data_IF_798967750299
#
_entry.id   IF_798967750299
#
_cell.length_a   1.000
_cell.length_b   1.000
_cell.length_c   1.000
_cell.angle_alpha   90.00
_cell.angle_beta   90.00
_cell.angle_gamma   90.00
#
_symmetry.space_group_name_H-M   'P 1'
#
loop_
_entity.id
_entity.type
_entity.pdbx_description
1 polymer ?
#
# COMPACT_ATOMS: atom_id res chain seq x y z
N UNK A 1 -64.11 -31.75 -4.84
CA UNK A 1 -62.90 -31.54 -4.73
C UNK A 1 -62.26 -30.50 -3.89
N UNK A 2 -61.78 -30.29 -3.08
CA UNK A 2 -61.37 -28.91 -2.13
C UNK A 2 -59.97 -28.56 -2.90
N UNK A 3 -59.62 -27.31 -2.40
CA UNK A 3 -58.74 -26.46 -2.55
C UNK A 3 -58.52 -24.36 -2.87
N UNK A 4 -58.98 -23.85 -2.13
CA UNK A 4 -58.10 -23.53 -0.92
C UNK A 4 -57.17 -22.33 -1.63
N UNK A 5 -57.53 -20.74 -1.49
CA UNK A 5 -56.82 -19.87 -1.35
C UNK A 5 -55.78 -19.93 -0.43
N UNK A 6 -54.35 -19.15 -0.31
CA UNK A 6 -54.61 -17.83 -0.12
C UNK A 6 -53.38 -16.96 -0.75
N UNK A 7 -53.27 -15.72 -0.69
CA UNK A 7 -52.05 -14.60 -1.56
C UNK A 7 -51.35 -14.57 -0.64
N UNK A 8 -50.16 -14.48 -0.98
CA UNK A 8 -48.76 -13.51 0.07
C UNK A 8 -48.74 -12.07 -0.42
N UNK A 9 -48.96 -11.34 0.56
CA UNK A 9 -48.20 -9.81 0.05
C UNK A 9 -46.83 -9.80 0.84
N UNK A 10 -46.13 -9.27 0.31
CA UNK A 10 -44.68 -8.30 0.89
C UNK A 10 -44.24 -8.00 2.15
N UNK A 11 -43.30 -8.76 2.32
CA UNK A 11 -42.03 -7.92 3.25
C UNK A 11 -40.51 -7.76 3.00
N UNK A 12 -40.44 -6.85 3.07
CA UNK A 12 -38.90 -6.64 3.15
C UNK A 12 -37.86 -7.43 4.34
N UNK A 13 -36.84 -7.02 3.62
CA UNK A 13 -35.51 -7.66 4.76
C UNK A 13 -34.06 -7.08 4.13
N UNK A 14 -33.49 -5.48 4.15
CA UNK A 14 -32.25 -5.33 3.61
C UNK A 14 -31.40 -6.31 4.32
N UNK A 15 -30.49 -7.30 3.48
CA UNK A 15 -29.36 -7.82 3.94
C UNK A 15 -28.19 -6.98 3.94
N UNK A 16 -27.83 -6.33 4.68
CA UNK A 16 -26.31 -5.64 4.61
C UNK A 16 -25.93 -6.66 5.59
N UNK A 17 -24.15 -6.42 4.88
CA UNK A 17 -23.29 -6.91 5.67
C UNK A 17 -22.14 -8.07 5.11
N UNK A 18 -21.43 -7.74 4.02
CA UNK A 18 -20.30 -8.69 3.41
C UNK A 18 -19.06 -7.45 3.73
N UNK A 19 -18.61 -7.14 4.83
CA UNK A 19 -17.01 -6.19 4.87
C UNK A 19 -16.77 -6.70 6.37
N UNK A 20 -15.32 -7.43 6.66
CA UNK A 20 -14.44 -6.73 7.43
C UNK A 20 -13.18 -6.75 6.38
N UNK A 21 -12.75 -6.30 5.21
CA UNK A 21 -12.08 -5.66 4.75
C UNK A 21 -11.28 -4.52 5.01
N UNK A 22 -11.50 -3.60 6.48
CA UNK A 22 -11.54 -2.22 6.53
C UNK A 22 -10.93 -2.42 7.97
N UNK A 23 -10.56 -3.17 8.79
CA UNK A 23 -10.02 -3.14 10.10
C UNK A 23 -8.39 -3.30 10.03
N UNK A 24 -7.77 -3.30 9.08
CA UNK A 24 -6.57 -3.53 8.88
C UNK A 24 -5.41 -2.10 8.66
N UNK A 25 -6.48 -1.33 8.09
CA UNK A 25 -5.95 0.47 7.74
C UNK A 25 -5.93 1.17 8.73
N UNK A 26 -7.23 0.60 9.79
CA UNK A 26 -7.43 2.05 10.89
C UNK A 26 -5.91 1.65 11.78
N UNK A 27 -5.68 0.75 12.13
CA UNK A 27 -3.94 0.33 13.70
C UNK A 27 -3.17 0.94 12.78
N UNK A 28 -2.77 0.93 11.67
CA UNK A 28 -1.29 1.72 11.15
C UNK A 28 -1.60 3.18 11.43
N UNK A 29 -2.76 4.01 10.83
CA UNK A 29 -2.77 5.55 11.14
C UNK A 29 -2.66 5.99 12.65
N UNK A 30 -3.13 4.88 13.76
CA UNK A 30 -2.90 5.52 14.83
C UNK A 30 -1.43 5.09 15.41
N UNK A 31 -0.65 4.54 14.78
CA UNK A 31 0.44 4.56 15.12
C UNK A 31 1.71 5.71 14.78
N UNK A 32 1.33 5.85 12.97
CA UNK A 32 1.87 7.08 12.78
C UNK A 32 1.80 8.51 13.64
N UNK A 33 0.37 7.96 13.86
CA UNK A 33 -0.04 9.10 15.11
C UNK A 33 0.78 9.48 16.11
N UNK A 34 1.37 8.67 17.06
CA UNK A 34 2.66 8.88 18.10
C UNK A 34 3.95 9.20 17.65
N UNK A 35 4.43 8.77 16.35
CA UNK A 35 5.85 9.20 16.34
C UNK A 35 6.48 10.01 16.01
N UNK A 36 7.58 10.63 16.43
CA UNK A 36 8.22 11.71 15.97
C UNK A 36 8.51 12.13 14.52
N UNK A 37 8.41 13.40 14.01
CA UNK A 37 8.13 13.61 12.80
C UNK A 37 9.30 12.71 11.97
N UNK A 38 10.47 12.93 12.25
CA UNK A 38 11.60 12.11 11.33
C UNK A 38 11.51 10.42 11.34
N UNK A 39 10.50 9.92 12.59
CA UNK A 39 10.22 8.42 12.41
C UNK A 39 9.48 8.40 11.51
N UNK A 40 7.73 9.01 11.48
CA UNK A 40 6.67 8.90 10.49
C UNK A 40 7.16 9.29 9.16
N UNK A 41 8.11 9.95 8.69
CA UNK A 41 9.20 10.23 7.49
C UNK A 41 9.50 8.96 6.84
N UNK A 42 10.63 8.44 7.59
CA UNK A 42 11.16 7.59 7.37
C UNK A 42 10.22 6.37 7.19
N UNK A 43 9.09 5.97 8.55
CA UNK A 43 8.01 5.11 8.58
C UNK A 43 7.22 4.96 6.74
N UNK A 44 7.22 6.20 6.41
CA UNK A 44 6.45 6.59 4.83
C UNK A 44 7.10 5.94 4.14
N UNK A 45 8.61 6.63 3.87
CA UNK A 45 9.57 6.01 3.09
C UNK A 45 9.48 4.07 3.10
N UNK A 46 10.08 4.11 3.94
CA UNK A 46 9.87 2.43 4.02
C UNK A 46 8.62 1.35 3.89
N UNK A 47 7.25 2.44 4.02
CA UNK A 47 5.92 1.66 3.79
C UNK A 47 5.82 1.63 2.10
N UNK A 48 6.03 3.00 1.62
CA UNK A 48 6.55 3.09 0.10
C UNK A 48 6.96 2.32 -1.15
N UNK A 49 8.07 2.24 -0.57
CA UNK A 49 9.39 1.41 -1.00
C UNK A 49 8.86 -0.22 -1.20
N UNK A 50 8.22 -0.69 0.09
CA UNK A 50 7.72 -2.08 0.20
C UNK A 50 6.41 -2.13 -0.69
N UNK A 51 5.67 -1.62 -0.80
CA UNK A 51 4.38 -0.86 -1.59
C UNK A 51 4.52 -1.44 -3.17
N UNK A 52 5.99 -0.42 -3.49
CA UNK A 52 6.33 -0.60 -4.98
C UNK A 52 7.06 -1.90 -5.24
N UNK A 53 7.69 -2.38 -4.15
CA UNK A 53 7.99 -3.77 -4.28
C UNK A 53 7.42 -4.61 -4.44
N UNK A 54 6.08 -4.99 -3.97
CA UNK A 54 4.90 -5.66 -3.65
C UNK A 54 4.20 -5.59 -5.42
N UNK A 55 4.29 -4.24 -5.94
CA UNK A 55 4.06 -4.32 -7.15
C UNK A 55 4.28 -4.75 -8.42
N UNK A 56 5.79 -4.53 -8.42
CA UNK A 56 6.68 -4.89 -9.11
C UNK A 56 6.51 -6.10 -9.12
N UNK A 57 6.58 -7.08 -7.89
CA UNK A 57 6.48 -8.97 -7.64
C UNK A 57 5.06 -9.06 -8.43
N UNK A 58 3.79 -8.40 -8.37
CA UNK A 58 2.66 -8.96 -8.81
C UNK A 58 3.11 -8.35 -10.44
N UNK A 59 3.31 -7.73 -10.94
CA UNK A 59 3.22 -7.73 -12.23
C UNK A 59 4.50 -8.33 -12.90
N UNK A 60 5.34 -8.73 -12.76
CA UNK A 60 5.93 -9.97 -12.83
C UNK A 60 5.57 -11.72 -12.88
N UNK A 61 4.94 -11.98 -11.44
CA UNK A 61 4.83 -13.10 -11.20
C UNK A 61 3.42 -13.49 -11.16
N UNK A 62 2.52 -12.12 -11.41
CA UNK A 62 1.10 -12.56 -11.15
C UNK A 62 0.81 -13.99 -10.24
N UNK A 63 0.05 -14.42 -10.62
CA UNK A 63 -0.64 -15.54 -9.62
C UNK A 63 0.31 -16.47 -8.18
N UNK A 64 1.40 -16.05 -9.43
CA UNK A 64 2.59 -16.94 -8.45
C UNK A 64 3.49 -15.92 -7.71
N UNK A 65 3.23 -14.04 -7.48
CA UNK A 65 3.77 -13.71 -6.53
C UNK A 65 3.87 -13.96 -4.95
N UNK A 66 5.00 -13.73 -4.33
CA UNK A 66 5.05 -14.56 -2.91
C UNK A 66 5.80 -13.07 -2.66
N UNK A 67 5.56 -12.74 -1.18
CA UNK A 67 6.20 -11.58 -0.53
C UNK A 67 7.71 -11.72 -0.09
N UNK A 68 8.47 -13.02 -0.23
CA UNK A 68 9.58 -13.77 -0.75
C UNK A 68 10.21 -12.97 -1.59
N UNK A 69 9.86 -13.16 -3.01
CA UNK A 69 10.06 -12.16 -3.99
C UNK A 69 10.24 -10.58 -3.78
N UNK A 70 9.22 -10.02 -3.01
CA UNK A 70 9.19 -8.63 -2.97
C UNK A 70 10.69 -8.32 -1.81
N UNK A 71 10.66 -9.22 -1.09
CA UNK A 71 12.22 -8.63 -0.26
C UNK A 71 13.16 -8.91 -0.81
N UNK A 72 13.29 -9.93 -1.88
CA UNK A 72 14.38 -10.77 -2.47
C UNK A 72 15.47 -9.16 -3.34
N UNK A 73 14.22 -8.60 -3.88
CA UNK A 73 13.92 -6.89 -4.77
C UNK A 73 14.93 -5.89 -3.64
N UNK A 74 14.54 -6.16 -2.27
CA UNK A 74 15.03 -5.26 -1.87
C UNK A 74 16.23 -4.55 -1.28
N UNK A 75 17.32 -5.42 -1.73
CA UNK A 75 18.48 -5.28 -1.85
C UNK A 75 18.86 -4.25 -3.06
N UNK A 76 18.29 -4.04 -4.24
CA UNK A 76 18.57 -3.67 -5.66
C UNK A 76 17.83 -2.09 -5.49
N UNK A 77 16.74 -2.39 -5.18
CA UNK A 77 16.17 -1.50 -4.78
C UNK A 77 16.59 0.07 -4.24
N UNK A 78 17.17 -0.58 -2.99
CA UNK A 78 17.98 0.08 -1.49
C UNK A 78 19.70 0.81 -2.69
N UNK A 79 19.90 -0.17 -3.42
CA UNK A 79 21.33 0.49 -4.28
C UNK A 79 20.67 1.30 -5.30
N UNK A 80 19.58 1.42 -5.87
CA UNK A 80 19.21 2.38 -7.07
C UNK A 80 18.71 3.34 -6.16
N UNK A 81 18.34 3.36 -5.09
CA UNK A 81 18.16 4.68 -4.51
C UNK A 81 19.55 5.63 -4.07
N UNK A 82 20.28 4.84 -3.72
CA UNK A 82 21.69 5.24 -3.55
C UNK A 82 22.07 6.38 -4.39
N UNK A 83 21.99 5.37 -5.42
CA UNK A 83 22.43 5.86 -6.74
C UNK A 83 22.09 7.35 -7.29
N UNK A 84 20.64 7.01 -6.93
CA UNK A 84 19.96 8.24 -7.20
C UNK A 84 20.02 9.19 -6.20
N UNK A 85 20.43 9.39 -4.97
CA UNK A 85 20.88 10.51 -4.22
C UNK A 85 22.01 11.30 -4.65
N UNK A 86 23.24 10.30 -4.63
CA UNK A 86 24.52 10.49 -5.09
C UNK A 86 24.13 11.96 -6.47
N UNK A 87 23.73 10.66 -7.44
CA UNK A 87 23.25 12.07 -8.77
C UNK A 87 22.86 13.54 -8.39
N UNK A 88 21.38 12.90 -7.65
CA UNK A 88 21.13 14.33 -7.14
C UNK A 88 21.36 15.21 -6.63
N UNK A 89 22.57 14.86 -5.36
CA UNK A 89 23.29 16.12 -4.83
C UNK A 89 24.46 16.36 -5.58
N UNK A 90 25.10 16.01 -6.55
CA UNK A 90 25.76 15.93 -7.52
C UNK A 90 25.05 16.84 -8.18
N UNK A 91 23.86 17.23 -8.47
CA UNK A 91 23.52 17.85 -9.75
C UNK A 91 22.87 19.25 -8.65
N UNK A 92 22.60 19.35 -7.58
CA UNK A 92 22.37 20.38 -6.47
C UNK A 92 23.80 20.82 -6.66
N UNK A 93 25.18 20.49 -6.12
CA UNK A 93 26.54 21.00 -6.17
C UNK A 93 26.48 22.06 -7.59
N UNK A 94 26.32 21.26 -8.39
CA UNK A 94 26.59 21.91 -10.12
C UNK A 94 25.95 23.34 -10.15
N UNK A 95 24.27 22.92 -9.68
CA UNK A 95 23.56 24.12 -9.46
C UNK A 95 24.28 25.22 -8.48
N UNK A 96 25.02 25.01 -7.81
CA UNK A 96 25.19 26.05 -6.94
C UNK A 96 26.69 26.39 -7.36
N UNK A 97 27.58 25.73 -7.65
CA UNK A 97 28.49 26.40 -8.46
C UNK A 97 28.74 27.48 -9.76
N UNK A 98 27.41 27.09 -10.32
CA UNK A 98 26.91 28.19 -11.83
C UNK A 98 26.44 29.37 -11.24
N UNK A 99 26.11 29.86 -9.96
CA UNK A 99 25.30 30.67 -9.50
C UNK A 99 26.37 31.76 -8.67
N UNK A 100 27.34 31.44 -8.65
CA UNK A 100 28.90 32.14 -8.47
C UNK A 100 29.27 32.80 -9.36
#
# INVERSE_FOLDING_TARGET
MTTAKPARKSTTAKAKAAAPARKAAAKSAQVEALLPNMTRDALGEVTETLEFMWSATQAVFGDKARPEHAISLLPYALDALEVRRLLAEDVAKQARSSKS
#
